data_IF_795275105465
#
_entry.id   IF_795275105465
#
_cell.length_a   1.000
_cell.length_b   1.000
_cell.length_c   1.000
_cell.angle_alpha   90.00
_cell.angle_beta   90.00
_cell.angle_gamma   90.00
#
_symmetry.space_group_name_H-M   'P 1'
#
loop_
_entity.id
_entity.type
_entity.pdbx_description
1 polymer ?
#
# COMPACT_ATOMS: atom_id res chain seq x y z
N UNK A 1 -32.03 -15.48 6.36
CA UNK A 1 -31.30 -14.59 6.57
C UNK A 1 -29.57 -14.21 6.26
N UNK A 2 -28.91 -15.43 6.52
CA UNK A 2 -27.34 -15.35 6.00
C UNK A 2 -26.89 -15.26 4.73
N UNK A 3 -27.97 -15.52 3.77
CA UNK A 3 -27.46 -15.24 2.73
C UNK A 3 -27.97 -13.49 2.25
N UNK A 4 -28.65 -12.64 3.21
CA UNK A 4 -29.27 -11.40 2.91
C UNK A 4 -28.28 -10.64 3.41
N UNK A 5 -27.74 -11.12 4.18
CA UNK A 5 -26.09 -10.59 4.68
C UNK A 5 -25.14 -10.54 3.70
N UNK A 6 -25.11 -11.75 3.50
CA UNK A 6 -24.14 -11.62 2.43
C UNK A 6 -23.86 -10.94 0.87
N UNK A 7 -25.41 -11.01 0.60
CA UNK A 7 -25.82 -9.92 -0.43
C UNK A 7 -25.49 -8.31 0.20
N UNK A 8 -25.75 -8.16 1.13
CA UNK A 8 -25.84 -6.86 1.56
C UNK A 8 -24.21 -6.48 1.56
N UNK A 9 -23.59 -7.35 2.09
CA UNK A 9 -21.59 -7.07 2.36
C UNK A 9 -21.03 -6.73 0.92
N UNK A 10 -21.65 -7.78 0.00
CA UNK A 10 -21.03 -7.69 -1.70
C UNK A 10 -21.04 -6.73 -2.04
N UNK A 11 -22.79 -6.16 -1.81
CA UNK A 11 -23.22 -4.85 -2.36
C UNK A 11 -22.32 -3.87 -1.86
N UNK A 12 -22.69 -3.57 -0.53
CA UNK A 12 -21.47 -2.43 -0.01
C UNK A 12 -20.25 -2.80 -0.48
N UNK A 13 -19.42 -3.87 -0.47
CA UNK A 13 -17.94 -3.50 -1.24
C UNK A 13 -18.44 -3.50 -3.07
N UNK A 14 -19.07 -3.68 -3.60
CA UNK A 14 -19.18 -3.02 -4.88
C UNK A 14 -19.42 -1.87 -5.10
N UNK A 15 -20.32 -1.56 -4.54
CA UNK A 15 -20.05 0.44 -3.68
C UNK A 15 -18.86 0.86 -3.62
N UNK A 16 -18.19 0.74 -2.54
CA UNK A 16 -17.04 0.79 -2.64
C UNK A 16 -16.08 1.30 -3.49
N UNK A 17 -16.29 -0.12 -4.37
CA UNK A 17 -14.98 -0.27 -5.34
C UNK A 17 -15.46 0.78 -6.56
N UNK A 18 -16.79 0.97 -6.72
CA UNK A 18 -17.31 1.64 -7.51
C UNK A 18 -17.11 3.25 -7.68
N UNK A 19 -17.14 3.89 -6.04
CA UNK A 19 -16.25 4.71 -5.54
C UNK A 19 -14.99 5.60 -6.18
N UNK A 20 -14.38 3.66 -5.36
CA UNK A 20 -12.65 4.43 -5.55
C UNK A 20 -12.88 4.62 -7.15
N UNK A 21 -13.35 3.90 -7.95
CA UNK A 21 -12.82 4.02 -9.54
C UNK A 21 -13.51 5.26 -10.37
N UNK A 22 -14.25 5.60 -9.06
CA UNK A 22 -14.63 7.37 -9.75
C UNK A 22 -13.83 8.34 -9.19
N UNK A 23 -13.38 7.79 -8.36
CA UNK A 23 -12.57 8.83 -7.87
C UNK A 23 -10.55 8.73 -8.62
N UNK A 24 -10.53 7.59 -9.12
CA UNK A 24 -9.25 7.31 -10.31
C UNK A 24 -9.94 7.84 -11.48
N UNK A 25 -10.77 7.96 -12.04
CA UNK A 25 -11.13 8.53 -12.98
C UNK A 25 -10.87 9.96 -13.17
N UNK A 26 -11.99 10.65 -12.13
CA UNK A 26 -11.18 12.43 -11.65
C UNK A 26 -9.65 12.65 -11.59
N UNK A 27 -9.09 11.66 -11.22
CA UNK A 27 -7.93 12.07 -10.71
C UNK A 27 -6.97 11.53 -12.36
N UNK A 28 -6.96 10.44 -13.10
CA UNK A 28 -6.35 10.39 -14.48
C UNK A 28 -7.35 11.44 -15.51
N UNK A 29 -8.25 11.72 -15.46
CA UNK A 29 -8.60 13.01 -16.04
C UNK A 29 -8.16 14.11 -15.76
N UNK A 30 -7.49 14.55 -14.72
CA UNK A 30 -7.26 15.81 -14.28
C UNK A 30 -5.64 15.68 -14.85
N UNK A 31 -4.84 14.27 -14.54
CA UNK A 31 -3.49 14.39 -15.32
C UNK A 31 -3.46 14.50 -17.04
N UNK A 32 -4.34 14.21 -17.69
CA UNK A 32 -4.58 13.78 -18.84
C UNK A 32 -5.04 15.37 -19.23
N UNK A 33 -5.81 16.25 -19.00
CA UNK A 33 -5.54 17.71 -18.77
C UNK A 33 -4.32 18.36 -18.78
N UNK A 34 -3.81 17.96 -17.65
CA UNK A 34 -2.28 18.69 -17.39
C UNK A 34 -0.87 18.19 -18.29
N UNK A 35 -1.56 16.96 -18.87
CA UNK A 35 -0.16 16.68 -20.02
C UNK A 35 -0.80 17.13 -21.24
N UNK A 36 -1.96 17.26 -21.24
CA UNK A 36 -2.77 18.26 -22.73
C UNK A 36 -2.38 19.77 -23.07
N UNK A 37 -2.08 20.13 -21.09
CA UNK A 37 -1.51 21.60 -21.55
C UNK A 37 -0.16 21.67 -21.37
N UNK A 38 0.62 20.81 -20.59
CA UNK A 38 2.36 21.08 -20.90
C UNK A 38 2.22 20.74 -22.03
N UNK A 39 2.10 19.72 -23.33
CA UNK A 39 1.92 19.27 -24.73
C UNK A 39 1.65 20.77 -25.42
N UNK A 40 0.66 21.24 -25.37
CA UNK A 40 0.48 22.80 -25.70
C UNK A 40 0.82 24.36 -25.63
N UNK A 41 1.64 24.09 -24.14
CA UNK A 41 2.57 25.03 -23.80
C UNK A 41 4.06 25.10 -24.67
N UNK A 42 4.57 23.55 -24.95
CA UNK A 42 5.41 22.97 -25.53
C UNK A 42 5.17 23.12 -26.99
N UNK A 43 4.29 23.16 -27.52
CA UNK A 43 3.37 23.21 -29.00
C UNK A 43 2.99 24.73 -29.15
N UNK A 44 3.30 25.80 -28.70
CA UNK A 44 3.08 26.68 -28.50
C UNK A 44 4.04 27.85 -29.84
N UNK A 45 4.18 28.29 -30.55
CA UNK A 45 4.87 29.04 -31.79
C UNK A 45 4.92 30.71 -31.42
N UNK A 46 5.39 31.05 -30.45
CA UNK A 46 5.79 32.15 -29.77
C UNK A 46 6.64 32.34 -28.85
N UNK A 47 7.85 32.75 -29.10
CA UNK A 47 8.34 33.79 -29.71
C UNK A 47 10.21 33.32 -29.67
N UNK A 48 11.01 33.32 -30.33
CA UNK A 48 12.45 33.46 -30.64
C UNK A 48 12.26 33.95 -32.05
N UNK A 49 11.97 34.78 -32.76
CA UNK A 49 13.07 35.60 -33.42
C UNK A 49 14.51 36.30 -32.93
N UNK A 50 15.43 35.47 -33.54
CA UNK A 50 16.51 35.51 -33.85
C UNK A 50 18.04 35.00 -34.04
N UNK A 51 17.91 34.00 -35.42
CA UNK A 51 19.41 33.34 -36.11
C UNK A 51 19.27 32.19 -36.46
N UNK A 52 18.90 32.96 -38.34
CA UNK A 52 20.10 31.97 -39.37
C UNK A 52 19.87 30.33 -38.81
N UNK A 53 19.62 29.83 -40.14
CA UNK A 53 19.94 29.25 -41.24
C UNK A 53 21.11 27.93 -41.44
N UNK A 54 20.16 26.86 -41.23
CA UNK A 54 20.28 25.67 -41.94
C UNK A 54 18.95 24.78 -42.15
N UNK A 55 19.19 24.75 -43.59
CA UNK A 55 18.57 23.71 -45.07
C UNK A 55 18.01 22.31 -44.02
N UNK A 56 16.95 22.30 -44.71
CA UNK A 56 15.74 21.17 -45.16
C UNK A 56 16.31 19.52 -45.59
N UNK A 57 16.03 18.52 -44.78
CA UNK A 57 15.35 17.53 -45.42
C UNK A 57 14.24 17.03 -45.23
N UNK A 58 12.91 16.93 -46.08
CA UNK A 58 12.25 16.35 -45.88
C UNK A 58 11.43 15.27 -45.43
N UNK A 59 10.02 15.13 -44.95
CA UNK A 59 8.84 14.48 -44.92
C UNK A 59 8.83 13.20 -45.53
N UNK A 60 8.02 12.37 -45.09
CA UNK A 60 7.04 11.62 -45.91
C UNK A 60 6.10 11.11 -44.62
N UNK A 61 5.15 11.98 -44.11
CA UNK A 61 4.08 11.51 -43.27
C UNK A 61 3.27 10.18 -44.24
N UNK A 62 2.75 9.23 -44.13
CA UNK A 62 1.52 8.60 -44.66
C UNK A 62 0.63 8.03 -43.46
N UNK A 63 -0.62 8.80 -43.50
CA UNK A 63 -1.56 8.58 -42.38
C UNK A 63 -2.48 7.53 -42.56
N UNK A 64 -2.95 7.11 -42.07
CA UNK A 64 -4.75 6.41 -42.43
C UNK A 64 -5.31 5.02 -41.82
N UNK A 65 -6.26 4.79 -41.54
CA UNK A 65 -7.74 4.14 -41.22
C UNK A 65 -7.20 2.33 -40.58
N UNK A 66 -8.00 2.63 -39.60
CA UNK A 66 -8.40 1.50 -39.32
C UNK A 66 -10.29 1.70 -39.69
N UNK A 67 -11.11 0.91 -39.82
CA UNK A 67 -11.14 -0.85 -39.55
C UNK A 67 -11.56 -1.99 -40.06
N UNK A 68 -11.82 -2.95 -39.86
CA UNK A 68 -12.46 -3.93 -39.99
C UNK A 68 -12.55 -5.11 -39.70
N UNK A 69 -13.46 -6.57 -39.33
CA UNK A 69 -13.38 -7.25 -38.44
C UNK A 69 -13.39 -8.70 -39.23
N UNK A 70 -12.88 -9.67 -38.47
CA UNK A 70 -13.61 -11.29 -38.77
C UNK A 70 -12.86 -12.47 -39.40
N UNK A 71 -12.37 -13.27 -38.71
CA UNK A 71 -12.37 -14.54 -39.17
C UNK A 71 -11.18 -15.62 -39.38
N UNK A 72 -10.42 -16.27 -38.76
CA UNK A 72 -9.87 -17.58 -39.28
C UNK A 72 -9.02 -17.97 -39.78
N UNK A 73 -8.02 -18.43 -38.86
CA UNK A 73 -7.40 -20.04 -38.53
C UNK A 73 -5.90 -20.17 -39.45
N UNK A 74 -4.97 -21.13 -38.75
CA UNK A 74 -4.22 -21.51 -38.91
C UNK A 74 -2.71 -21.20 -39.71
N UNK A 75 -1.22 -21.99 -39.21
CA UNK A 75 -0.43 -22.41 -38.31
C UNK A 75 0.73 -22.21 -38.75
N UNK A 76 1.95 -22.50 -38.10
CA UNK A 76 3.46 -23.10 -37.88
C UNK A 76 4.22 -22.21 -38.77
N UNK A 77 5.14 -22.13 -38.14
CA UNK A 77 6.58 -22.14 -37.72
C UNK A 77 7.27 -21.54 -36.55
N UNK A 78 8.21 -22.06 -36.20
CA UNK A 78 9.14 -22.07 -35.22
C UNK A 78 10.50 -21.44 -35.46
N UNK A 79 11.31 -21.38 -34.38
CA UNK A 79 11.95 -20.10 -34.06
C UNK A 79 13.40 -19.52 -34.17
N UNK A 80 14.05 -18.66 -34.41
CA UNK A 80 15.52 -17.93 -33.76
C UNK A 80 15.52 -16.87 -33.30
N UNK A 81 16.87 -16.89 -32.19
CA UNK A 81 18.04 -16.09 -32.04
C UNK A 81 17.05 -14.20 -31.99
N UNK A 82 16.88 -13.78 -30.81
CA UNK A 82 16.93 -12.75 -30.33
C UNK A 82 18.56 -12.28 -29.61
N UNK A 83 19.86 -12.32 -30.13
CA UNK A 83 20.74 -12.10 -29.36
C UNK A 83 21.47 -11.02 -29.68
N UNK A 84 20.92 -9.77 -29.55
CA UNK A 84 20.83 -8.13 -29.90
C UNK A 84 22.18 -8.25 -28.28
N UNK A 85 23.34 -7.54 -28.65
CA UNK A 85 24.47 -7.03 -27.66
C UNK A 85 24.11 -5.67 -28.46
N UNK A 86 23.89 -4.47 -27.96
CA UNK A 86 24.32 -2.80 -28.15
C UNK A 86 25.53 -2.74 -27.26
N UNK A 87 26.64 -3.05 -28.02
CA UNK A 87 27.62 -2.21 -27.99
C UNK A 87 27.83 -1.02 -28.49
N UNK A 88 27.55 -0.24 -28.15
CA UNK A 88 27.66 1.19 -29.12
C UNK A 88 29.47 1.64 -28.51
N UNK A 89 30.30 1.16 -29.23
CA UNK A 89 31.65 1.70 -29.00
C UNK A 89 32.10 3.30 -29.78
N UNK A 90 31.40 4.02 -28.90
CA UNK A 90 32.09 5.60 -29.42
C UNK A 90 33.66 5.71 -29.84
N UNK A 91 34.01 6.42 -31.07
CA UNK A 91 34.82 6.49 -31.89
C UNK A 91 35.20 7.38 -32.74
N UNK A 92 35.48 8.96 -32.32
CA UNK A 92 35.29 10.32 -32.91
C UNK A 92 36.52 10.62 -32.48
N UNK A 93 36.81 10.62 -33.86
CA UNK A 93 37.96 11.64 -34.43
C UNK A 93 39.20 12.43 -33.62
N UNK A 94 40.23 11.94 -34.05
CA UNK A 94 41.54 12.60 -33.43
C UNK A 94 42.04 13.74 -34.52
N UNK A 95 41.06 15.28 -33.65
CA UNK A 95 41.34 16.31 -33.81
C UNK A 95 43.14 16.77 -33.81
N UNK A 96 43.59 16.73 -34.27
CA UNK A 96 45.51 17.15 -34.33
C UNK A 96 45.15 18.80 -35.73
N UNK A 97 44.53 19.77 -35.59
CA UNK A 97 44.65 21.00 -35.75
C UNK A 97 46.12 21.46 -35.97
N UNK A 98 46.85 20.97 -36.65
CA UNK A 98 47.86 22.23 -36.73
C UNK A 98 47.62 22.90 -38.90
N UNK A 99 47.40 24.12 -38.64
CA UNK A 99 47.16 24.83 -39.50
C UNK A 99 48.08 26.23 -39.20
N UNK A 100 48.99 26.51 -40.11
CA UNK A 100 49.61 27.35 -40.07
C UNK A 100 48.81 28.31 -41.33
N UNK A 101 48.30 29.31 -40.72
CA UNK A 101 48.21 30.60 -42.04
C UNK A 101 48.87 32.09 -41.78
N UNK A 102 49.62 32.09 -41.88
CA UNK A 102 50.59 33.19 -42.15
C UNK A 102 49.52 34.23 -42.89
N UNK A 103 49.04 35.05 -42.19
CA UNK A 103 48.63 36.50 -42.79
C UNK A 103 48.88 37.93 -42.32
N UNK A 104 49.89 37.90 -43.11
CA UNK A 104 51.09 39.41 -43.23
C UNK A 104 49.86 40.47 -43.09
N UNK A 105 49.59 41.25 -41.94
CA UNK A 105 48.68 42.10 -41.66
C UNK A 105 49.38 43.57 -42.18
N UNK A 106 48.25 44.36 -42.56
CA UNK A 106 48.31 45.75 -43.13
C UNK A 106 49.26 47.10 -42.28
N UNK A 107 50.20 46.62 -42.27
CA UNK A 107 51.07 48.36 -41.99
C UNK A 107 50.73 49.09 -42.22
N UNK A 108 49.01 50.06 -42.30
CA UNK A 108 49.07 51.52 -43.09
C UNK A 108 48.13 52.51 -42.07
N UNK A 109 48.73 52.18 -40.57
CA UNK A 109 47.94 54.15 -40.31
C UNK A 109 48.39 54.74 -40.54
N UNK A 110 47.33 55.58 -41.50
CA UNK A 110 47.64 57.03 -42.06
C UNK A 110 47.57 58.42 -40.45
N UNK A 111 48.61 58.18 -39.70
CA UNK A 111 48.74 59.76 -39.10
C UNK A 111 49.85 59.80 -38.68
N UNK A 112 49.97 61.25 -39.79
CA UNK A 112 51.41 61.75 -39.70
C UNK A 112 52.04 62.34 -38.15
N UNK A 113 53.47 62.04 -38.15
CA UNK A 113 53.73 63.00 -37.56
C UNK A 113 55.45 63.49 -38.08
N UNK A 114 55.10 65.16 -38.79
CA UNK A 114 56.81 65.74 -39.24
C UNK A 114 57.39 66.04 -38.44
N UNK A 115 58.64 65.08 -38.39
CA UNK A 115 59.80 65.47 -37.43
C UNK A 115 59.75 67.18 -37.54
N UNK A 116 59.46 67.97 -36.42
CA UNK A 116 60.15 69.19 -36.22
C UNK A 116 60.56 69.16 -35.22
N UNK A 117 62.52 69.21 -35.59
CA UNK A 117 63.02 69.44 -34.31
C UNK A 117 62.71 70.92 -33.44
N UNK A 118 62.29 70.41 -32.41
CA UNK A 118 62.57 71.89 -31.01
C UNK A 118 62.76 71.03 -30.21
N UNK A 119 63.81 71.50 -29.26
CA UNK A 119 64.23 71.15 -27.80
C UNK A 119 63.19 70.90 -26.95
N UNK A 120 63.72 69.98 -26.20
CA UNK A 120 63.45 70.13 -24.20
C UNK A 120 61.81 70.08 -24.18
N UNK A 121 61.33 68.82 -24.15
CA UNK A 121 60.57 68.17 -23.40
C UNK A 121 59.99 66.95 -23.54
N UNK A 122 61.41 66.28 -23.78
CA UNK A 122 61.13 64.14 -23.73
C UNK A 122 61.18 63.73 -22.36
N UNK A 123 61.76 64.51 -21.26
CA UNK A 123 61.61 63.15 -20.04
C UNK A 123 60.30 63.16 -19.75
N UNK A 124 59.46 64.52 -19.74
CA UNK A 124 57.67 64.05 -18.98
C UNK A 124 57.25 63.29 -19.71
N UNK A 125 56.94 63.12 -20.88
CA UNK A 125 56.43 61.93 -21.85
C UNK A 125 56.35 60.67 -22.00
N UNK A 126 57.68 60.68 -21.51
CA UNK A 126 58.41 59.03 -21.33
C UNK A 126 58.43 58.69 -20.16
N UNK A 127 58.42 59.63 -18.76
CA UNK A 127 57.77 59.33 -17.86
C UNK A 127 56.19 59.07 -17.31
N UNK A 128 55.20 59.49 -18.21
CA UNK A 128 53.79 59.04 -18.25
C UNK A 128 54.12 58.16 -18.78
N UNK A 129 54.76 57.58 -20.13
CA UNK A 129 54.52 56.37 -21.05
C UNK A 129 54.59 55.32 -19.92
N UNK A 130 55.76 55.18 -19.52
CA UNK A 130 56.30 54.30 -18.30
C UNK A 130 55.59 53.85 -16.83
N UNK A 131 54.26 55.00 -16.20
CA UNK A 131 53.40 54.88 -15.58
C UNK A 131 52.47 54.12 -15.96
N UNK A 132 52.34 54.71 -17.65
CA UNK A 132 51.05 53.95 -17.89
C UNK A 132 51.35 52.72 -18.44
N UNK A 133 52.31 52.32 -18.69
CA UNK A 133 52.86 50.64 -19.31
C UNK A 133 52.47 50.29 -17.29
N UNK A 134 53.12 50.87 -16.42
CA UNK A 134 52.84 49.93 -14.93
C UNK A 134 51.45 49.88 -14.55
N UNK A 135 51.17 50.76 -14.66
CA UNK A 135 49.39 50.44 -14.20
C UNK A 135 48.91 49.80 -15.43
N UNK A 136 49.29 49.51 -17.10
CA UNK A 136 48.47 48.27 -17.36
C UNK A 136 49.09 46.93 -17.28
N UNK A 137 50.18 46.66 -16.47
CA UNK A 137 51.19 45.83 -16.12
C UNK A 137 50.15 45.29 -14.54
N UNK A 138 49.90 46.58 -13.99
CA UNK A 138 48.79 45.95 -12.39
C UNK A 138 47.71 45.63 -12.75
N UNK A 139 46.99 45.77 -13.80
CA UNK A 139 45.53 45.81 -14.28
C UNK A 139 45.91 44.28 -14.78
N UNK A 140 46.93 44.18 -15.43
CA UNK A 140 46.62 42.67 -16.17
C UNK A 140 46.70 41.60 -14.84
N UNK A 141 47.78 41.80 -14.18
CA UNK A 141 47.96 41.07 -13.28
C UNK A 141 46.48 40.66 -12.42
N UNK A 142 45.88 41.75 -12.00
CA UNK A 142 44.60 41.94 -11.41
C UNK A 142 43.32 41.47 -12.27
N UNK A 143 43.45 41.07 -13.14
CA UNK A 143 42.42 40.24 -14.25
C UNK A 143 43.20 38.97 -14.37
N UNK A 144 43.87 38.14 -14.37
CA UNK A 144 44.66 37.36 -14.26
C UNK A 144 44.24 36.47 -12.85
N UNK A 145 44.91 37.32 -11.75
CA UNK A 145 44.43 36.97 -10.75
C UNK A 145 43.14 36.60 -10.09
N UNK A 146 42.25 37.53 -11.06
CA UNK A 146 40.96 37.39 -10.77
C UNK A 146 40.00 36.24 -11.59
N UNK A 147 40.60 35.73 -13.15
CA UNK A 147 40.44 34.49 -13.62
C UNK A 147 40.71 33.81 -13.16
N UNK A 148 42.11 33.44 -12.69
CA UNK A 148 42.50 32.10 -11.59
C UNK A 148 41.58 32.21 -10.39
N UNK A 149 41.45 32.69 -9.55
CA UNK A 149 40.10 33.10 -8.36
C UNK A 149 39.05 32.46 -9.02
N UNK A 150 38.51 32.37 -10.34
CA UNK A 150 36.87 32.23 -10.87
C UNK A 150 37.29 30.58 -11.10
N UNK A 151 38.44 30.43 -11.80
CA UNK A 151 38.47 29.21 -12.24
C UNK A 151 38.97 28.25 -11.33
N UNK A 152 39.18 28.37 -9.96
CA UNK A 152 39.36 27.74 -8.84
C UNK A 152 38.30 27.82 -8.21
N UNK A 153 37.16 28.66 -8.36
CA UNK A 153 36.16 28.53 -7.21
C UNK A 153 35.12 27.38 -8.31
N UNK A 154 34.73 27.65 -9.69
CA UNK A 154 33.91 26.74 -10.38
C UNK A 154 34.80 25.73 -10.24
N UNK A 155 35.94 25.01 -10.19
CA UNK A 155 36.03 24.12 -9.73
C UNK A 155 35.84 23.05 -8.41
N UNK A 156 36.24 23.82 -7.58
CA UNK A 156 35.95 23.76 -5.97
C UNK A 156 34.13 23.48 -6.02
N UNK A 157 33.38 24.25 -6.65
CA UNK A 157 32.01 24.24 -6.59
C UNK A 157 31.40 23.34 -7.74
N UNK A 158 32.30 22.68 -8.50
CA UNK A 158 31.70 21.39 -9.38
C UNK A 158 32.33 19.92 -8.71
N UNK A 159 33.61 20.13 -7.75
CA UNK A 159 33.75 19.04 -7.25
C UNK A 159 32.73 19.08 -5.97
N UNK A 160 32.37 19.65 -5.54
CA UNK A 160 31.36 20.09 -4.11
C UNK A 160 29.83 19.03 -4.75
N UNK A 161 29.98 19.71 -5.42
CA UNK A 161 28.19 19.39 -6.39
C UNK A 161 28.17 17.71 -6.87
N UNK A 162 29.53 17.36 -7.07
CA UNK A 162 29.73 15.85 -7.66
C UNK A 162 29.63 14.92 -6.67
N UNK A 163 30.72 15.62 -5.51
CA UNK A 163 30.86 15.01 -4.18
C UNK A 163 29.53 14.58 -3.49
N UNK A 164 28.69 15.75 -3.33
CA UNK A 164 27.26 15.80 -3.24
C UNK A 164 26.13 14.46 -3.38
N UNK A 165 26.16 14.69 -5.23
CA UNK A 165 25.44 13.86 -5.54
C UNK A 165 25.95 12.43 -5.68
N UNK A 166 27.07 12.08 -5.41
CA UNK A 166 27.86 10.78 -5.22
C UNK A 166 27.19 10.07 -3.88
N UNK A 167 27.61 11.11 -2.72
CA UNK A 167 27.05 10.83 -1.75
C UNK A 167 26.24 10.27 -1.66
N UNK A 168 24.64 11.14 -2.52
CA UNK A 168 23.42 10.84 -2.44
C UNK A 168 23.08 9.55 -3.20
N UNK A 169 23.94 9.20 -4.07
CA UNK A 169 23.70 7.83 -4.61
C UNK A 169 24.17 6.51 -4.06
N UNK A 170 25.14 7.19 -3.52
CA UNK A 170 25.30 5.92 -2.09
C UNK A 170 24.55 5.52 -1.19
N UNK A 171 24.11 6.86 -0.68
CA UNK A 171 22.61 6.67 0.35
C UNK A 171 21.49 5.71 -0.64
N UNK A 172 21.12 6.52 -1.48
CA UNK A 172 20.43 5.53 -2.44
C UNK A 172 20.73 4.37 -2.48
N UNK A 173 21.98 3.79 -3.25
CA UNK A 173 22.46 2.20 -3.09
C UNK A 173 22.06 1.63 -2.01
N UNK A 174 22.95 1.97 -0.48
CA UNK A 174 22.28 1.46 0.46
C UNK A 174 20.90 1.45 0.95
N UNK A 175 20.38 1.86 0.70
CA UNK A 175 18.39 1.83 1.17
C UNK A 175 18.12 1.08 0.37
N UNK A 176 18.51 1.07 -1.08
CA UNK A 176 18.02 -0.54 -1.59
C UNK A 176 18.61 -1.74 -0.77
N UNK A 177 19.94 -1.55 -0.59
CA UNK A 177 20.23 -2.92 -0.69
C UNK A 177 19.43 -3.17 1.06
N UNK A 178 19.31 -2.32 2.20
CA UNK A 178 18.64 -2.67 3.49
C UNK A 178 17.02 -3.37 2.85
N UNK A 179 16.35 -2.51 2.18
CA UNK A 179 15.15 -3.08 1.38
C UNK A 179 15.00 -4.25 1.14
N UNK A 180 15.97 -4.37 -0.37
CA UNK A 180 16.47 -6.02 -0.37
C UNK A 180 16.62 -7.16 0.65
N UNK A 181 17.45 -6.73 1.11
CA UNK A 181 17.35 -7.62 2.83
C UNK A 181 16.69 -8.03 3.31
N UNK A 182 15.70 -7.43 3.47
CA UNK A 182 14.28 -7.20 4.54
C UNK A 182 13.47 -7.90 3.94
N UNK A 183 13.27 -7.60 2.32
CA UNK A 183 12.34 -8.48 1.26
C UNK A 183 12.86 -10.03 1.46
N UNK A 184 13.76 -10.52 1.54
CA UNK A 184 14.46 -11.84 1.71
C UNK A 184 14.04 -12.29 3.05
N UNK A 185 14.44 -11.76 3.97
CA UNK A 185 13.84 -11.98 5.39
C UNK A 185 12.20 -12.17 5.52
N UNK A 186 11.52 -11.24 5.11
CA UNK A 186 10.18 -11.09 5.42
C UNK A 186 9.40 -12.42 4.03
N UNK A 187 9.78 -13.18 3.13
CA UNK A 187 9.39 -13.85 2.16
C UNK A 187 8.83 -15.42 2.90
N UNK A 188 10.39 -15.85 3.56
CA UNK A 188 10.35 -16.95 4.25
C UNK A 188 8.78 -17.03 5.32
N UNK A 189 9.03 -15.56 6.10
CA UNK A 189 8.12 -15.70 6.76
C UNK A 189 6.37 -15.56 6.68
N UNK A 190 6.08 -15.08 5.39
CA UNK A 190 5.06 -14.91 4.60
C UNK A 190 4.54 -16.70 4.11
N UNK A 191 5.48 -17.58 4.18
CA UNK A 191 5.50 -18.42 3.23
C UNK A 191 5.05 -19.45 4.67
N UNK A 192 5.76 -19.55 5.70
CA UNK A 192 4.87 -20.07 6.86
C UNK A 192 3.70 -20.07 7.65
N UNK A 193 3.72 -18.52 7.30
CA UNK A 193 2.38 -17.79 7.80
C UNK A 193 0.93 -18.70 6.39
N UNK A 194 1.60 -18.44 5.44
CA UNK A 194 0.35 -19.01 4.43
C UNK A 194 0.57 -20.77 4.52
N UNK A 195 1.56 -21.27 4.79
CA UNK A 195 1.43 -22.80 5.20
C UNK A 195 0.71 -23.01 6.97
N UNK A 196 0.95 -22.17 7.25
CA UNK A 196 -0.14 -21.86 8.77
C UNK A 196 -1.82 -21.80 8.97
N UNK A 197 -1.84 -21.12 7.99
CA UNK A 197 -3.25 -20.65 7.50
C UNK A 197 -3.81 -21.83 6.87
N UNK A 198 -3.50 -22.29 5.70
CA UNK A 198 -3.63 -23.92 5.37
C UNK A 198 -4.12 -24.54 6.20
N UNK A 199 -3.35 -25.08 7.30
CA UNK A 199 -3.27 -26.10 8.54
C UNK A 199 -4.06 -25.91 8.76
N UNK A 200 -4.54 -24.18 9.63
CA UNK A 200 -5.95 -24.15 10.18
C UNK A 200 -7.24 -24.35 9.54
N UNK A 201 -7.12 -24.11 8.70
CA UNK A 201 -8.60 -24.08 7.73
C UNK A 201 -8.66 -25.54 7.60
N UNK A 202 -7.47 -26.57 7.06
CA UNK A 202 -7.80 -28.16 7.05
C UNK A 202 -8.61 -28.62 8.53
N UNK A 203 -7.77 -27.92 9.68
CA UNK A 203 -8.36 -28.83 11.42
C UNK A 203 -9.27 -28.15 11.69
N UNK A 204 -9.79 -26.91 10.98
CA UNK A 204 -11.31 -25.98 10.53
C UNK A 204 -12.05 -27.08 9.98
N UNK A 205 -12.27 -27.29 9.05
CA UNK A 205 -12.86 -28.40 8.09
C UNK A 205 -12.89 -29.96 8.63
N UNK A 206 -12.18 -30.38 9.57
CA UNK A 206 -11.79 -31.33 9.93
C UNK A 206 -12.82 -31.89 11.03
N UNK A 207 -12.54 -30.84 11.86
CA UNK A 207 -12.99 -30.53 13.31
C UNK A 207 -14.43 -30.38 12.84
N UNK A 208 -15.40 -29.14 12.04
CA UNK A 208 -16.67 -29.31 11.33
C UNK A 208 -17.35 -30.19 10.94
N UNK A 209 -16.40 -31.43 10.32
CA UNK A 209 -17.23 -32.76 9.87
C UNK A 209 -16.99 -33.73 10.84
N UNK A 210 -16.21 -33.76 11.71
CA UNK A 210 -16.13 -34.54 12.94
C UNK A 210 -17.75 -33.85 13.76
N UNK A 211 -18.10 -32.80 13.85
CA UNK A 211 -19.44 -32.38 14.09
C UNK A 211 -20.62 -33.20 13.74
N UNK A 212 -20.30 -32.81 12.25
CA UNK A 212 -21.48 -33.20 11.79
C UNK A 212 -22.10 -34.45 11.58
N UNK A 213 -20.43 -35.14 11.41
CA UNK A 213 -20.87 -36.85 11.88
C UNK A 213 -21.33 -37.00 13.24
N UNK A 214 -21.48 -36.67 14.27
CA UNK A 214 -21.91 -36.66 15.35
C UNK A 214 -22.88 -36.49 15.57
N UNK A 215 -23.35 -35.29 14.80
CA UNK A 215 -24.47 -35.08 15.18
C UNK A 215 -25.89 -35.88 14.31
N UNK A 216 -25.46 -36.43 12.93
CA UNK A 216 -25.79 -37.43 12.40
C UNK A 216 -26.10 -38.27 13.62
N UNK A 217 -25.16 -39.49 13.52
CA UNK A 217 -25.36 -40.60 14.94
C UNK A 217 -25.91 -40.34 15.87
N UNK A 218 -25.78 -39.05 16.49
CA UNK A 218 -27.08 -38.86 17.04
C UNK A 218 -28.53 -38.55 16.86
N UNK A 219 -28.80 -38.04 15.48
CA UNK A 219 -30.46 -38.16 15.11
C UNK A 219 -30.52 -39.42 14.61
N UNK A 220 -29.48 -40.48 14.03
CA UNK A 220 -30.02 -41.81 13.71
C UNK A 220 -30.09 -42.79 15.35
N UNK A 221 -29.53 -42.31 15.83
CA UNK A 221 -29.93 -43.12 17.63
C UNK A 221 -30.97 -42.95 17.86
N UNK A 222 -31.42 -41.09 18.02
CA UNK A 222 -32.49 -40.86 18.61
C UNK A 222 -34.12 -41.31 17.62
N UNK A 223 -33.43 -41.55 16.46
CA UNK A 223 -34.79 -42.02 15.41
C UNK A 223 -35.29 -43.47 16.13
N UNK A 224 -33.84 -44.36 15.58
CA UNK A 224 -34.02 -46.09 16.02
C UNK A 224 -34.93 -45.90 18.01
N UNK A 225 -34.28 -45.11 18.53
CA UNK A 225 -34.94 -45.34 20.30
C UNK A 225 -36.18 -44.38 19.94
N UNK A 226 -36.82 -43.78 19.10
CA UNK A 226 -38.03 -43.45 18.87
C UNK A 226 -39.09 -44.56 18.29
N UNK A 227 -38.66 -45.05 17.19
CA UNK A 227 -39.14 -46.17 16.76
C UNK A 227 -39.30 -47.54 17.74
N UNK A 228 -38.32 -47.86 18.52
CA UNK A 228 -38.33 -48.57 19.54
C UNK A 228 -39.50 -48.52 20.80
N UNK A 229 -39.39 -47.41 20.94
CA UNK A 229 -40.27 -46.54 21.99
C UNK A 229 -41.81 -46.68 21.59
N UNK A 230 -42.17 -46.80 20.43
CA UNK A 230 -43.38 -46.86 19.63
C UNK A 230 -44.02 -48.27 19.37
N UNK A 231 -43.30 -49.16 18.75
CA UNK A 231 -42.84 -50.68 19.19
C UNK A 231 -43.58 -51.15 20.35
N UNK A 232 -42.28 -51.35 21.37
CA UNK A 232 -42.69 -51.02 22.79
C UNK A 232 -44.03 -50.51 23.35
N UNK A 233 -44.75 -49.12 23.17
CA UNK A 233 -45.80 -48.67 23.58
C UNK A 233 -47.02 -49.90 22.76
N UNK A 234 -46.45 -49.74 21.55
CA UNK A 234 -47.76 -51.03 20.76
C UNK A 234 -47.80 -52.45 21.95
N UNK A 235 -46.56 -53.08 21.68
CA UNK A 235 -47.04 -54.26 22.65
C UNK A 235 -47.30 -54.35 24.05
N UNK A 236 -46.84 -53.26 25.02
CA UNK A 236 -47.77 -52.99 26.15
C UNK A 236 -49.17 -52.67 25.61
N UNK A 237 -49.42 -51.81 24.92
CA UNK A 237 -50.77 -52.27 24.56
C UNK A 237 -51.69 -53.15 24.29
N UNK A 238 -51.11 -53.78 23.59
CA UNK A 238 -51.30 -55.57 23.36
C UNK A 238 -51.64 -56.16 24.43
N UNK A 239 -50.26 -56.06 25.25
CA UNK A 239 -50.06 -56.72 26.19
C UNK A 239 -51.32 -56.40 27.78
N UNK A 240 -51.51 -55.07 27.50
CA UNK A 240 -52.53 -54.47 28.56
C UNK A 240 -53.85 -54.78 27.84
N UNK A 241 -54.21 -55.19 26.71
CA UNK A 241 -55.97 -55.78 26.67
C UNK A 241 -55.59 -56.89 26.92
N UNK A 242 -54.25 -57.95 26.89
CA UNK A 242 -54.18 -59.29 26.71
C UNK A 242 -54.49 -59.57 28.80
N UNK A 243 -53.74 -58.97 29.39
CA UNK A 243 -53.83 -58.19 30.83
C UNK A 243 -55.02 -57.83 31.39
N UNK A 244 -55.93 -56.65 30.44
CA UNK A 244 -57.14 -56.40 30.83
C UNK A 244 -58.56 -57.76 30.81
N UNK A 245 -58.00 -58.71 29.75
CA UNK A 245 -58.60 -59.98 29.82
C UNK A 245 -58.54 -61.05 30.84
N UNK A 246 -57.46 -60.63 31.83
CA UNK A 246 -56.99 -61.70 32.58
C UNK A 246 -57.13 -60.98 34.04
N UNK A 247 -57.61 -59.63 33.91
CA UNK A 247 -57.39 -58.73 35.53
C UNK A 247 -58.44 -58.23 35.96
N UNK A 248 -59.28 -58.63 35.57
CA UNK A 248 -61.05 -57.89 36.02
C UNK A 248 -60.99 -57.58 37.34
N UNK A 249 -60.14 -57.97 38.55
CA UNK A 249 -60.10 -57.81 40.16
C UNK A 249 -58.72 -57.45 40.69
N UNK A 250 -58.34 -56.08 39.81
CA UNK A 250 -57.06 -55.96 41.01
C UNK A 250 -57.09 -54.27 40.68
N UNK A 251 -56.74 -53.47 41.73
CA UNK A 251 -56.70 -52.09 41.69
C UNK A 251 -55.08 -51.34 41.05
N UNK A 252 -55.15 -50.16 40.51
CA UNK A 252 -54.28 -50.27 39.31
C UNK A 252 -52.60 -49.45 40.02
N UNK A 253 -53.17 -48.98 41.18
CA UNK A 253 -51.42 -48.18 42.04
C UNK A 253 -51.91 -48.00 43.51
N UNK A 254 -51.01 -48.53 44.43
CA UNK A 254 -51.49 -47.79 45.27
C UNK A 254 -51.21 -46.33 46.04
N UNK A 255 -52.09 -45.56 47.37
CA UNK A 255 -52.24 -44.80 47.09
C UNK A 255 -50.73 -44.07 47.55
N UNK A 256 -49.30 -44.85 47.61
CA UNK A 256 -48.06 -44.66 47.96
C UNK A 256 -47.24 -44.17 46.91
N UNK A 257 -47.76 -45.15 45.54
CA UNK A 257 -47.31 -45.21 44.64
C UNK A 257 -47.55 -43.98 43.50
N UNK A 258 -49.07 -43.47 43.68
CA UNK A 258 -49.31 -42.19 42.80
C UNK A 258 -48.98 -41.19 43.39
N UNK A 259 -48.85 -41.22 44.75
CA UNK A 259 -47.37 -39.85 45.60
C UNK A 259 -46.21 -39.46 45.27
N UNK A 260 -45.76 -40.54 45.45
CA UNK A 260 -44.30 -40.57 45.03
C UNK A 260 -44.00 -40.38 43.85
N UNK A 261 -44.76 -40.42 42.40
CA UNK A 261 -45.16 -40.23 40.78
C UNK A 261 -45.48 -38.63 41.12
N UNK A 262 -46.40 -38.19 41.66
CA UNK A 262 -46.41 -36.79 41.95
C UNK A 262 -45.57 -35.44 42.54
N UNK A 263 -44.90 -36.85 43.35
CA UNK A 263 -43.81 -35.58 44.29
C UNK A 263 -42.52 -35.39 43.06
N UNK A 264 -41.98 -36.59 42.66
CA UNK A 264 -40.82 -36.89 41.66
C UNK A 264 -40.78 -35.86 40.29
N UNK A 265 -42.76 -35.85 40.08
CA UNK A 265 -43.25 -34.83 38.69
C UNK A 265 -42.97 -33.30 39.31
N UNK A 266 -43.48 -32.85 40.16
CA UNK A 266 -43.14 -31.98 41.19
C UNK A 266 -41.80 -31.63 41.05
N UNK A 267 -40.63 -31.98 41.77
CA UNK A 267 -39.67 -32.01 42.07
C UNK A 267 -38.73 -31.66 40.50
N UNK A 268 -39.11 -32.73 39.99
CA UNK A 268 -38.95 -32.49 38.31
C UNK A 268 -38.90 -31.06 37.20
N UNK A 269 -39.96 -30.71 37.54
CA UNK A 269 -40.75 -29.27 36.95
C UNK A 269 -40.17 -28.35 38.20
N UNK A 270 -39.31 -28.05 39.47
CA UNK A 270 -39.19 -27.43 40.05
C UNK A 270 -37.50 -27.04 39.51
N UNK A 271 -37.07 -28.56 39.66
CA UNK A 271 -35.36 -28.29 38.70
C UNK A 271 -35.71 -27.76 37.48
N UNK A 272 -36.72 -27.87 36.50
CA UNK A 272 -36.81 -27.32 35.23
C UNK A 272 -36.40 -25.97 35.44
N UNK A 273 -37.69 -25.49 36.04
CA UNK A 273 -37.80 -24.13 36.38
C UNK A 273 -36.76 -23.18 36.71
N UNK A 274 -35.91 -23.67 37.74
CA UNK A 274 -34.50 -23.10 38.59
C UNK A 274 -33.41 -23.27 37.41
N UNK A 275 -33.21 -24.20 36.71
CA UNK A 275 -32.26 -24.45 35.37
C UNK A 275 -32.64 -23.07 34.21
N UNK A 276 -34.04 -23.09 34.44
CA UNK A 276 -34.64 -22.03 32.92
C UNK A 276 -34.45 -20.49 33.59
N UNK A 277 -34.97 -20.59 34.83
CA UNK A 277 -34.19 -19.13 35.73
C UNK A 277 -32.76 -18.31 35.41
N UNK A 278 -31.94 -19.71 35.89
CA UNK A 278 -30.58 -19.81 35.88
C UNK A 278 -29.99 -18.92 34.46
N UNK A 279 -30.43 -19.52 33.10
CA UNK A 279 -30.26 -19.72 32.05
C UNK A 279 -30.55 -18.44 31.61
N UNK A 280 -31.33 -17.36 32.14
CA UNK A 280 -32.24 -16.14 31.73
C UNK A 280 -31.38 -15.22 31.99
N UNK A 281 -30.20 -15.20 32.71
CA UNK A 281 -29.44 -14.27 33.24
C UNK A 281 -28.20 -14.16 32.58
N UNK A 282 -27.74 -14.96 31.65
CA UNK A 282 -26.60 -14.65 30.61
C UNK A 282 -27.17 -13.75 28.93
N UNK A 283 -26.88 -12.23 29.88
CA UNK A 283 -26.88 -11.00 28.41
C UNK A 283 -26.28 -12.00 27.23
N UNK A 284 -27.07 -11.39 26.55
CA UNK A 284 -26.69 -11.83 25.04
C UNK A 284 -24.80 -11.69 24.89
N UNK A 285 -23.66 -12.23 24.22
CA UNK A 285 -22.84 -12.14 23.91
C UNK A 285 -22.77 -11.24 22.92
N UNK A 286 -23.62 -11.04 21.55
CA UNK A 286 -23.52 -10.32 20.92
C UNK A 286 -23.85 -8.86 21.32
N UNK A 287 -24.86 -8.69 22.43
CA UNK A 287 -25.26 -7.50 22.79
C UNK A 287 -23.73 -7.02 23.52
N UNK A 288 -23.17 -7.99 24.23
CA UNK A 288 -22.18 -7.02 25.28
C UNK A 288 -21.49 -6.91 24.51
N UNK A 289 -20.51 -7.43 23.90
CA UNK A 289 -19.54 -7.28 21.95
C UNK A 289 -19.92 -5.63 21.43
N UNK A 290 -21.48 -5.41 21.48
CA UNK A 290 -21.40 -3.89 20.80
C UNK A 290 -21.55 -2.67 22.00
N UNK A 291 -22.06 -3.53 22.80
CA UNK A 291 -21.39 -2.24 24.39
C UNK A 291 -20.02 -1.92 24.22
N UNK A 292 -19.16 -3.27 24.47
CA UNK A 292 -17.90 -3.04 24.14
C UNK A 292 -16.95 -2.13 23.11
N UNK A 293 -17.48 -2.57 22.10
CA UNK A 293 -17.06 -1.71 20.86
C UNK A 293 -17.72 -0.47 21.05
N UNK A 294 -19.26 -0.02 21.28
CA UNK A 294 -19.49 1.31 21.55
C UNK A 294 -18.30 2.13 22.36
N UNK A 295 -17.99 1.41 23.70
CA UNK A 295 -17.08 1.98 24.66
C UNK A 295 -15.49 2.46 24.57
N UNK A 296 -15.46 1.24 23.27
CA UNK A 296 -14.20 2.04 23.06
C UNK A 296 -13.73 2.69 21.93
N UNK A 297 -14.82 2.26 20.91
CA UNK A 297 -14.58 3.88 20.16
C UNK A 297 -15.01 5.47 20.53
N UNK A 298 -16.14 5.31 21.93
CA UNK A 298 -15.98 6.57 22.62
C UNK A 298 -15.09 7.02 23.03
N UNK A 299 -14.56 5.94 24.35
CA UNK A 299 -12.94 6.09 24.89
C UNK A 299 -11.86 6.69 23.51
N UNK A 300 -11.43 6.72 22.85
CA UNK A 300 -10.82 6.95 21.64
C UNK A 300 -11.31 8.31 21.19
N UNK A 301 -12.50 8.51 20.78
CA UNK A 301 -13.10 9.54 20.08
C UNK A 301 -13.24 10.78 20.98
N UNK A 302 -14.27 10.75 22.09
CA UNK A 302 -14.63 11.76 23.24
C UNK A 302 -13.88 11.54 24.57
N UNK A 303 -12.73 12.84 24.53
CA UNK A 303 -12.06 12.74 25.25
C UNK A 303 -12.54 13.54 26.13
N UNK A 304 -13.85 14.40 26.24
CA UNK A 304 -14.62 14.95 27.01
C UNK A 304 -14.91 13.97 28.32
N UNK A 305 -15.14 12.59 28.14
CA UNK A 305 -15.56 11.81 28.74
C UNK A 305 -14.91 10.52 28.36
N UNK A 306 -13.69 10.49 28.53
CA UNK A 306 -12.70 9.34 28.75
C UNK A 306 -13.06 8.64 29.69
N UNK A 307 -13.28 8.99 30.68
CA UNK A 307 -13.13 8.24 32.25
C UNK A 307 -14.16 7.71 31.87
N UNK A 308 -15.46 7.86 31.96
CA UNK A 308 -16.68 7.30 32.16
C UNK A 308 -16.76 6.03 31.09
N UNK A 309 -16.30 6.14 29.52
CA UNK A 309 -16.17 5.29 29.12
C UNK A 309 -14.93 3.84 29.36
N UNK A 310 -13.85 4.66 29.96
CA UNK A 310 -13.24 3.69 30.25
C UNK A 310 -13.72 2.62 31.17
N UNK A 311 -14.38 3.53 32.37
CA UNK A 311 -15.34 2.66 33.60
C UNK A 311 -16.14 1.69 33.03
N UNK A 312 -16.57 2.22 31.74
CA UNK A 312 -18.13 0.73 30.88
C UNK A 312 -17.25 -0.22 30.50
N UNK A 313 -15.64 0.03 29.94
CA UNK A 313 -14.90 -1.52 29.57
C UNK A 313 -14.33 -1.80 30.39
N UNK A 314 -14.23 -1.52 31.65
CA UNK A 314 -13.67 -2.52 32.79
C UNK A 314 -14.92 -3.36 33.65
N UNK A 315 -16.21 -2.33 33.69
CA UNK A 315 -17.16 -3.25 33.88
C UNK A 315 -17.75 -4.03 33.40
N UNK A 316 -17.23 -4.31 31.82
CA UNK A 316 -17.94 -5.38 30.66
C UNK A 316 -16.76 -6.31 31.04
N UNK A 317 -15.95 -6.33 30.56
CA UNK A 317 -14.50 -7.06 30.82
C UNK A 317 -14.15 -7.74 31.66
N UNK A 318 -14.86 -7.02 32.74
CA UNK A 318 -14.70 -7.68 34.64
C UNK A 318 -13.52 -7.46 35.23
N UNK A 319 -12.90 -6.78 34.81
CA UNK A 319 -11.26 -6.47 35.23
C UNK A 319 -11.40 -6.43 36.90
N UNK A 320 -10.52 -7.29 37.73
CA UNK A 320 -9.97 -7.35 39.24
C UNK A 320 -9.67 -5.69 39.77
N UNK A 321 -9.73 -5.62 41.01
CA UNK A 321 -9.27 -4.50 41.89
C UNK A 321 -8.08 -4.04 41.75
N UNK A 322 -7.12 -5.34 41.54
CA UNK A 322 -5.42 -4.85 40.85
C UNK A 322 -5.48 -4.30 39.50
N UNK A 323 -6.13 -5.04 38.81
CA UNK A 323 -5.92 -4.45 37.18
C UNK A 323 -6.46 -2.79 37.31
N UNK A 324 -7.65 -2.79 37.32
CA UNK A 324 -8.35 -1.08 37.45
C UNK A 324 -7.26 -0.56 38.21
N UNK A 325 -6.21 -0.88 39.23
CA UNK A 325 -5.53 0.32 40.28
C UNK A 325 -4.51 0.35 39.25
N UNK A 326 -4.02 -0.59 38.68
CA UNK A 326 -2.72 -0.32 37.45
C UNK A 326 -3.03 0.29 36.51
N UNK A 327 -4.45 -0.07 35.63
CA UNK A 327 -4.56 0.80 34.32
C UNK A 327 -4.51 2.36 35.25
N UNK A 328 -5.45 2.71 36.40
CA UNK A 328 -5.33 4.11 36.50
C UNK A 328 -4.01 4.73 36.72
N UNK A 329 -3.13 4.02 37.67
CA UNK A 329 -1.26 4.39 37.40
C UNK A 329 -0.94 4.86 35.72
N UNK A 330 -1.32 4.32 35.04
CA UNK A 330 -0.79 3.96 33.89
C UNK A 330 -1.17 5.31 33.04
N UNK A 331 -2.27 6.19 33.76
CA UNK A 331 -3.26 6.74 33.24
C UNK A 331 -2.58 8.07 33.89
N UNK A 332 -2.12 8.11 34.81
CA UNK A 332 -1.51 9.35 35.15
C UNK A 332 0.59 9.22 35.09
N UNK A 333 0.78 8.69 34.49
CA UNK A 333 2.10 8.97 34.22
C UNK A 333 2.05 9.78 32.74
#
# INVERSE_FOLDING_TARGET
MKQVQKLKHLLHQAKKELEQKDSDIVALTKEVVELRLYKAALSSPEDKSNSSDAITVRENTSEDTTPEADVIDSVHHLPSDLNHSFADSGHYEDGTNSSIHSNDDYTRSPFKNKLVETSDKGCTAHMSILEKSSEQSKLIMEYEKRIQELVRTHEEDTYHLKQKHNDKVEELLQRITEINARYWELVPELDSAKEKIKELELQLEEASRRLEEQEDKAKQTYLQMYSQGQAAARLEQENADVEYASTSNQPLLSAKEALSLWVLGARKAMYRQLMEAKSRNKIDPEITLQFLKSAVYYFLTDKENSHGHLKAIQSILGFTASEISNIEKAKLT
#
